data_IF_287933964431
#
_entry.id   IF_287933964431
#
_cell.length_a   1.000
_cell.length_b   1.000
_cell.length_c   1.000
_cell.angle_alpha   90.00
_cell.angle_beta   90.00
_cell.angle_gamma   90.00
#
_symmetry.space_group_name_H-M   'P 1'
#
loop_
_entity.id
_entity.type
_entity.pdbx_description
1 polymer ?
#
# COMPACT_ATOMS: atom_id res chain seq x y z
N UNK A 1 80.32 11.92 -1.22
CA UNK A 1 80.03 11.26 0.42
C UNK A 1 78.33 10.76 0.02
N UNK A 2 78.04 10.17 0.04
CA UNK A 2 76.74 9.46 -0.31
C UNK A 2 76.10 9.04 0.82
N UNK A 3 74.58 9.73 0.63
CA UNK A 3 73.59 9.88 1.49
C UNK A 3 72.34 9.33 0.89
N UNK A 4 72.31 8.17 0.65
CA UNK A 4 70.78 7.20 0.38
C UNK A 4 69.53 7.76 1.38
N UNK A 5 68.41 8.04 0.53
CA UNK A 5 66.96 8.44 1.19
C UNK A 5 66.28 7.53 0.54
N UNK A 6 66.35 6.90 1.40
CA UNK A 6 65.68 5.38 1.57
C UNK A 6 63.75 6.12 1.73
N UNK A 7 63.00 6.30 0.67
CA UNK A 7 61.63 6.51 0.13
C UNK A 7 60.85 5.34 0.65
N UNK A 8 60.52 5.48 2.08
CA UNK A 8 59.16 3.93 2.75
C UNK A 8 57.60 4.69 2.34
N UNK A 9 57.41 3.68 0.54
CA UNK A 9 55.89 4.05 0.19
C UNK A 9 54.60 2.88 1.09
N UNK A 10 54.13 4.34 1.82
CA UNK A 10 53.12 3.47 2.72
C UNK A 10 51.77 3.59 1.62
N UNK A 11 51.93 2.16 1.50
CA UNK A 11 50.65 1.65 0.53
C UNK A 11 49.26 1.72 1.71
N UNK A 12 48.49 2.91 1.18
CA UNK A 12 47.16 2.98 2.02
C UNK A 12 46.31 1.89 1.14
N UNK A 13 46.15 1.19 2.20
CA UNK A 13 45.18 -0.23 1.69
C UNK A 13 43.55 1.02 2.19
N UNK A 14 42.87 1.61 1.20
CA UNK A 14 41.77 1.61 1.47
C UNK A 14 40.93 0.66 1.57
N UNK A 15 40.78 0.01 2.10
CA UNK A 15 39.67 -1.12 2.44
C UNK A 15 37.92 -0.52 2.43
N UNK A 16 37.56 -0.55 1.01
CA UNK A 16 35.97 -0.22 0.46
C UNK A 16 35.24 -0.79 1.15
N UNK A 17 34.62 0.06 2.41
CA UNK A 17 33.20 -0.79 3.21
C UNK A 17 32.07 -1.04 2.06
N UNK A 18 31.94 -1.46 1.26
CA UNK A 18 30.73 -1.47 0.58
C UNK A 18 29.85 -1.58 1.46
N UNK A 19 29.02 -0.41 1.88
CA UNK A 19 27.84 -0.72 2.56
C UNK A 19 26.69 -1.75 1.28
N UNK A 20 26.51 -2.78 1.27
CA UNK A 20 25.92 -3.25 0.74
C UNK A 20 24.05 -2.77 0.88
N UNK A 21 23.88 -1.75 0.79
CA UNK A 21 22.08 -1.69 0.74
C UNK A 21 21.80 -3.12 0.45
N UNK A 22 21.39 -4.26 1.28
CA UNK A 22 20.02 -4.73 0.51
C UNK A 22 18.77 -3.71 0.37
N UNK A 23 18.56 -4.12 -0.95
CA UNK A 23 17.66 -3.70 -1.48
C UNK A 23 16.52 -4.81 -1.07
N UNK A 24 15.63 -4.21 -0.30
CA UNK A 24 14.87 -5.08 0.33
C UNK A 24 13.80 -5.28 -0.32
N UNK A 25 13.31 -6.71 -1.62
CA UNK A 25 12.73 -6.74 -2.42
C UNK A 25 10.96 -6.63 -1.88
N UNK A 26 10.38 -5.97 -2.71
CA UNK A 26 9.10 -5.58 -2.22
C UNK A 26 8.92 -7.27 -1.82
N UNK A 27 7.66 -7.16 -0.30
CA UNK A 27 6.92 -8.49 -0.23
C UNK A 27 6.43 -8.91 -1.37
N UNK A 28 6.59 -10.32 -1.38
CA UNK A 28 5.84 -10.82 -2.57
C UNK A 28 3.89 -11.33 -2.25
N UNK A 29 3.91 -10.77 -3.44
CA UNK A 29 2.13 -10.58 -3.66
C UNK A 29 1.52 -12.15 -2.66
N UNK A 30 0.45 -11.84 -2.00
CA UNK A 30 0.12 -13.50 -1.23
C UNK A 30 -0.91 -14.21 -2.28
N UNK A 31 -0.69 -15.59 -2.20
CA UNK A 31 -1.62 -16.14 -2.95
C UNK A 31 -3.31 -15.57 -3.13
N UNK A 32 -3.89 -15.69 -3.52
CA UNK A 32 -5.29 -15.62 -3.49
C UNK A 32 -6.10 -15.92 -2.67
N UNK A 33 -5.94 -17.20 -2.61
CA UNK A 33 -6.03 -18.28 -1.27
C UNK A 33 -5.70 -17.64 -0.32
N UNK A 34 -4.62 -17.30 0.14
CA UNK A 34 -4.54 -16.67 0.91
C UNK A 34 -5.41 -14.92 1.29
N UNK A 35 -4.60 -14.15 0.57
CA UNK A 35 -5.39 -12.84 0.21
C UNK A 35 -7.21 -12.96 0.49
N UNK A 36 -7.77 -13.72 0.17
CA UNK A 36 -9.43 -13.93 0.39
C UNK A 36 -9.38 -14.47 1.59
N UNK A 37 -8.85 -15.56 2.35
CA UNK A 37 -9.06 -15.70 3.69
C UNK A 37 -8.77 -14.89 4.42
N UNK A 38 -7.88 -13.88 4.48
CA UNK A 38 -7.56 -12.64 5.35
C UNK A 38 -8.45 -11.37 5.13
N UNK A 39 -9.22 -11.49 4.04
CA UNK A 39 -10.15 -10.29 3.52
C UNK A 39 -11.38 -11.35 4.58
N UNK A 40 -11.70 -12.64 4.45
CA UNK A 40 -12.98 -13.15 5.39
C UNK A 40 -12.84 -12.77 6.59
N UNK A 41 -11.46 -12.88 7.22
CA UNK A 41 -11.53 -13.05 8.79
C UNK A 41 -11.42 -11.31 8.78
N UNK A 42 -10.96 -10.35 8.40
CA UNK A 42 -11.17 -9.24 8.39
C UNK A 42 -12.51 -8.87 8.45
N UNK A 43 -13.89 -9.65 7.30
CA UNK A 43 -14.86 -9.11 7.51
C UNK A 43 -15.85 -9.97 8.70
N UNK A 44 -15.38 -10.92 8.89
CA UNK A 44 -15.60 -11.01 10.60
C UNK A 44 -15.76 -10.85 11.41
N UNK A 45 -14.22 -9.98 11.66
CA UNK A 45 -13.97 -9.00 12.75
C UNK A 45 -14.54 -7.68 12.80
N UNK A 46 -15.06 -7.21 11.59
CA UNK A 46 -15.74 -5.99 11.74
C UNK A 46 -17.25 -6.18 11.87
N UNK A 47 -18.08 -7.14 11.49
CA UNK A 47 -19.18 -7.75 11.92
C UNK A 47 -19.60 -8.26 13.29
N UNK A 48 -18.17 -8.57 13.77
CA UNK A 48 -18.53 -9.12 14.80
C UNK A 48 -18.12 -7.44 16.12
N UNK A 49 -17.31 -6.84 15.64
CA UNK A 49 -17.45 -5.67 16.19
C UNK A 49 -18.57 -4.51 16.42
N UNK A 50 -18.91 -4.74 15.45
CA UNK A 50 -20.56 -3.83 15.35
C UNK A 50 -21.30 -4.43 16.83
N UNK A 51 -21.95 -5.70 16.32
CA UNK A 51 -22.56 -6.30 17.63
C UNK A 51 -24.20 -5.94 16.71
N UNK A 52 -24.53 -6.35 15.70
CA UNK A 52 -25.43 -5.99 15.32
C UNK A 52 -26.65 -7.16 15.99
N UNK A 53 -27.59 -6.20 15.97
CA UNK A 53 -28.68 -7.06 15.90
C UNK A 53 -29.62 -7.59 14.80
N UNK A 54 -30.82 -8.63 15.09
CA UNK A 54 -30.99 -9.62 14.14
C UNK A 54 -31.78 -8.57 12.94
N UNK A 55 -32.42 -7.72 13.38
CA UNK A 55 -32.79 -6.86 12.02
C UNK A 55 -31.82 -6.24 11.12
N UNK A 56 -30.48 -5.77 12.02
CA UNK A 56 -29.08 -4.77 11.17
C UNK A 56 -28.60 -6.41 10.90
N UNK A 57 -28.94 -7.41 11.02
CA UNK A 57 -28.01 -8.25 10.23
C UNK A 57 -28.32 -8.47 9.00
N UNK A 58 -29.76 -8.68 8.82
CA UNK A 58 -30.52 -8.49 7.41
C UNK A 58 -29.97 -7.25 6.57
N UNK A 59 -29.19 -6.48 6.92
CA UNK A 59 -28.65 -5.28 6.27
C UNK A 59 -27.04 -5.48 5.67
N UNK A 60 -26.62 -6.34 6.31
CA UNK A 60 -25.02 -7.09 6.33
C UNK A 60 -24.41 -7.80 5.27
N UNK A 61 -25.14 -8.49 4.47
CA UNK A 61 -24.90 -9.41 3.17
C UNK A 61 -24.03 -7.97 2.06
N UNK A 62 -25.18 -7.10 1.85
CA UNK A 62 -24.73 -5.78 0.96
C UNK A 62 -23.38 -5.41 1.20
N UNK A 63 -23.35 -4.76 2.37
CA UNK A 63 -21.66 -4.53 2.83
C UNK A 63 -20.41 -5.16 2.69
N UNK A 64 -21.00 -6.48 3.49
CA UNK A 64 -19.88 -7.69 3.40
C UNK A 64 -19.66 -7.94 1.98
N UNK A 65 -20.62 -8.43 0.96
CA UNK A 65 -20.34 -8.38 -0.78
C UNK A 65 -19.59 -7.08 -1.49
N UNK A 66 -19.91 -5.98 -1.20
CA UNK A 66 -19.06 -4.49 -1.08
C UNK A 66 -17.19 -4.62 -0.79
N UNK A 67 -17.25 -5.07 0.49
CA UNK A 67 -16.25 -5.28 1.03
C UNK A 67 -15.19 -6.69 0.13
N UNK A 68 -15.62 -7.70 0.54
CA UNK A 68 -15.31 -8.47 -0.85
C UNK A 68 -14.48 -8.26 -1.84
N UNK A 69 -15.65 -7.32 -3.00
CA UNK A 69 -15.23 -6.48 -3.92
C UNK A 69 -14.15 -6.21 -4.45
N UNK A 70 -14.42 -5.09 -2.85
CA UNK A 70 -13.32 -4.05 -3.17
C UNK A 70 -11.52 -4.49 -2.95
N UNK A 71 -11.70 -5.51 -1.84
CA UNK A 71 -10.73 -6.43 -1.69
C UNK A 71 -10.14 -6.96 -2.94
N UNK A 72 -10.96 -8.08 -3.55
CA UNK A 72 -10.95 -8.68 -5.01
C UNK A 72 -10.40 -7.54 -5.93
N UNK A 73 -10.55 -6.20 -6.08
CA UNK A 73 -10.24 -5.30 -7.00
C UNK A 73 -8.93 -4.48 -6.58
N UNK A 74 -8.37 -4.50 -5.07
CA UNK A 74 -6.90 -4.58 -4.99
C UNK A 74 -6.12 -5.38 -5.32
N UNK A 75 -6.37 -6.73 -5.07
CA UNK A 75 -5.67 -7.68 -5.50
C UNK A 75 -5.21 -7.95 -6.66
N UNK A 76 -6.50 -7.70 -7.40
CA UNK A 76 -6.05 -7.84 -9.30
C UNK A 76 -5.16 -6.62 -9.35
N UNK A 77 -5.32 -5.44 -9.02
CA UNK A 77 -4.31 -4.04 -9.23
C UNK A 77 -3.30 -4.84 -8.79
N UNK A 78 -2.82 -5.06 -7.34
CA UNK A 78 -1.46 -5.53 -6.98
C UNK A 78 -0.62 -6.27 -8.04
N UNK A 79 -1.63 -7.47 -8.64
CA UNK A 79 -0.99 -8.38 -9.81
C UNK A 79 -0.77 -7.58 -10.67
N UNK A 80 -1.88 -6.67 -11.45
CA UNK A 80 -1.35 -6.10 -12.34
C UNK A 80 -0.15 -5.37 -12.42
N UNK A 81 0.16 -4.92 -11.46
CA UNK A 81 0.87 -4.19 -10.98
C UNK A 81 2.52 -4.42 -11.37
N UNK A 82 2.63 -6.29 -10.65
CA UNK A 82 3.88 -6.49 -10.09
C UNK A 82 3.83 -6.98 -11.35
N UNK A 83 3.24 -7.79 -12.42
CA UNK A 83 3.33 -8.46 -13.79
C UNK A 83 4.14 -7.27 -14.88
N UNK A 84 3.57 -5.41 -14.07
CA UNK A 84 4.30 -4.20 -15.33
C UNK A 84 5.59 -4.31 -15.24
N UNK A 85 5.83 -4.37 -13.83
CA UNK A 85 7.23 -4.05 -13.46
C UNK A 85 8.46 -5.02 -13.92
N UNK A 86 8.15 -6.10 -14.40
CA UNK A 86 8.49 -7.26 -14.27
C UNK A 86 9.18 -6.92 -16.19
N UNK A 87 8.39 -6.07 -17.00
CA UNK A 87 8.24 -6.55 -18.59
C UNK A 87 9.83 -5.77 -18.79
N UNK A 88 10.48 -4.45 -17.74
CA UNK A 88 10.93 -3.42 -18.74
C UNK A 88 10.78 -2.67 -19.54
N UNK A 89 9.92 -2.39 -20.14
CA UNK A 89 9.25 -1.92 -21.18
C UNK A 89 9.34 -0.45 -21.24
N UNK A 90 9.32 0.32 -22.02
CA UNK A 90 9.60 1.62 -22.47
C UNK A 90 8.04 2.13 -21.97
N UNK A 91 7.82 2.89 -21.21
CA UNK A 91 6.73 3.43 -20.99
C UNK A 91 5.92 4.78 -21.49
N UNK A 92 5.27 4.69 -22.56
CA UNK A 92 4.84 5.78 -22.63
C UNK A 92 4.02 6.74 -21.76
N UNK A 93 4.52 8.06 -21.29
CA UNK A 93 4.12 9.19 -20.49
C UNK A 93 2.43 8.95 -20.25
N UNK A 94 2.01 9.50 -21.62
CA UNK A 94 0.44 9.69 -21.89
C UNK A 94 -0.16 8.30 -21.77
N UNK A 95 0.11 7.18 -22.02
CA UNK A 95 -0.69 5.96 -21.57
C UNK A 95 -0.22 5.66 -20.27
N UNK A 96 0.82 6.10 -19.79
CA UNK A 96 0.75 5.88 -17.92
C UNK A 96 -0.35 7.08 -17.65
N UNK A 97 -0.45 8.23 -17.55
CA UNK A 97 -1.02 8.81 -17.18
C UNK A 97 -2.77 8.75 -17.63
N UNK A 98 -3.00 8.13 -18.31
CA UNK A 98 -4.21 7.73 -18.95
C UNK A 98 -4.86 6.48 -17.63
N UNK A 99 -4.18 5.20 -18.21
CA UNK A 99 -4.27 4.34 -16.96
C UNK A 99 -3.99 4.88 -15.80
N UNK A 100 -3.63 5.51 -15.19
CA UNK A 100 -3.76 6.27 -13.99
C UNK A 100 -4.73 6.43 -13.92
N UNK A 101 -5.41 7.31 -14.68
CA UNK A 101 -6.65 8.01 -14.45
C UNK A 101 -8.08 7.08 -14.20
N UNK A 102 -7.71 6.32 -15.35
CA UNK A 102 -8.48 4.73 -14.99
C UNK A 102 -8.43 4.05 -13.98
N UNK A 103 -7.75 4.21 -13.74
CA UNK A 103 -7.45 3.02 -11.93
C UNK A 103 -7.86 4.31 -10.81
N UNK A 104 -7.67 5.53 -10.63
CA UNK A 104 -8.53 5.90 -9.82
C UNK A 104 -9.63 6.44 -10.18
N UNK A 105 -10.49 6.31 -11.45
CA UNK A 105 -11.58 6.43 -11.24
C UNK A 105 -12.54 5.09 -11.34
N UNK A 106 -12.26 3.97 -11.48
CA UNK A 106 -12.28 2.55 -10.41
C UNK A 106 -12.25 2.77 -9.16
N UNK A 107 -11.70 3.25 -8.50
CA UNK A 107 -10.96 3.28 -6.76
C UNK A 107 -12.17 4.04 -6.61
N UNK A 108 -12.58 5.26 -7.01
CA UNK A 108 -13.79 6.14 -6.78
C UNK A 108 -14.81 4.91 -6.82
N UNK A 109 -15.20 4.56 -8.14
CA UNK A 109 -16.64 3.84 -8.00
C UNK A 109 -16.85 2.70 -7.10
N UNK A 110 -15.48 2.20 -6.67
CA UNK A 110 -15.55 1.15 -6.17
C UNK A 110 -15.77 1.71 -4.21
N UNK A 111 -15.37 2.80 -3.90
CA UNK A 111 -15.77 3.34 -2.80
C UNK A 111 -16.89 3.78 -2.75
N UNK A 112 -17.29 4.18 -3.20
CA UNK A 112 -18.82 4.62 -3.93
C UNK A 112 -19.82 3.74 -3.66
N UNK A 113 -19.88 2.10 -4.12
CA UNK A 113 -20.30 1.56 -3.90
C UNK A 113 -20.24 0.94 -2.58
N UNK A 114 -19.12 0.74 -2.09
CA UNK A 114 -19.05 0.03 -0.56
C UNK A 114 -19.65 1.38 0.59
N UNK A 115 -19.87 2.84 -0.06
CA UNK A 115 -20.56 3.70 0.88
C UNK A 115 -21.95 3.61 1.03
N UNK A 116 -22.28 3.18 -0.50
CA UNK A 116 -24.19 3.09 -0.95
C UNK A 116 -24.95 1.65 0.11
N UNK A 117 -23.54 1.19 -0.06
CA UNK A 117 -23.89 -0.75 0.78
C UNK A 117 -24.31 -0.26 2.21
N UNK A 118 -23.05 0.62 2.67
CA UNK A 118 -23.29 0.48 4.21
C UNK A 118 -24.01 1.97 4.24
N UNK A 119 -24.39 2.66 4.01
CA UNK A 119 -25.48 3.72 3.91
C UNK A 119 -26.77 3.35 5.12
N UNK A 120 -27.55 2.29 4.21
CA UNK A 120 -28.55 1.54 5.10
C UNK A 120 -28.51 0.78 6.59
N UNK A 121 -27.30 0.03 6.65
CA UNK A 121 -27.26 -0.02 7.99
C UNK A 121 -26.72 0.89 8.93
N UNK A 122 -25.68 1.96 8.44
CA UNK A 122 -25.09 3.01 9.23
C UNK A 122 -26.30 3.54 10.00
N UNK A 123 -27.88 4.05 9.08
CA UNK A 123 -28.62 4.55 9.80
C UNK A 123 -29.41 4.03 10.37
N UNK A 124 -29.32 2.57 11.03
CA UNK A 124 -29.70 1.48 12.03
C UNK A 124 -28.67 1.73 13.23
N UNK A 125 -27.88 1.66 12.91
CA UNK A 125 -26.77 1.82 13.72
C UNK A 125 -27.13 2.79 15.68
N UNK A 126 -27.01 2.65 16.63
CA UNK A 126 -26.85 3.27 17.73
C UNK A 126 -25.47 4.10 17.85
N UNK A 127 -25.74 5.07 18.68
CA UNK A 127 -24.66 5.79 18.82
C UNK A 127 -22.90 4.73 19.47
N UNK A 128 -23.28 3.92 20.19
CA UNK A 128 -21.95 3.11 20.52
C UNK A 128 -21.43 1.83 19.79
N UNK A 129 -22.43 1.99 18.54
CA UNK A 129 -22.52 0.92 17.36
C UNK A 129 -21.52 1.91 16.34
N UNK A 130 -21.92 3.01 16.60
CA UNK A 130 -21.18 4.32 15.22
C UNK A 130 -19.89 4.83 15.98
N UNK A 131 -19.82 4.69 17.48
CA UNK A 131 -18.45 4.81 17.45
C UNK A 131 -17.46 3.87 17.73
N UNK A 132 -17.80 2.55 17.57
CA UNK A 132 -16.97 0.71 17.09
C UNK A 132 -16.48 1.15 15.61
N UNK A 133 -17.72 1.29 15.01
CA UNK A 133 -17.44 2.01 13.47
C UNK A 133 -16.51 2.89 13.34
N UNK A 134 -16.48 4.10 14.04
CA UNK A 134 -15.41 4.92 13.69
C UNK A 134 -14.20 4.28 14.38
N UNK A 135 -13.47 3.84 15.39
CA UNK A 135 -12.55 3.16 15.74
C UNK A 135 -12.03 2.36 14.93
N UNK A 136 -12.83 1.47 14.17
CA UNK A 136 -12.39 0.50 13.07
C UNK A 136 -12.10 1.35 12.11
N UNK A 137 -12.74 2.11 11.50
CA UNK A 137 -11.79 3.26 10.64
C UNK A 137 -11.08 4.23 10.56
N UNK A 138 -10.46 4.37 12.38
CA UNK A 138 -9.53 5.11 12.11
C UNK A 138 -8.31 3.87 12.22
N UNK A 139 -8.82 2.92 12.74
CA UNK A 139 -7.77 1.55 12.74
C UNK A 139 -6.99 1.59 10.93
N UNK A 140 -8.34 1.21 10.30
CA UNK A 140 -8.00 1.03 8.78
C UNK A 140 -7.18 2.01 7.89
N UNK A 141 -7.49 3.24 8.36
CA UNK A 141 -6.64 4.62 8.01
C UNK A 141 -5.29 4.41 8.08
N UNK A 142 -5.17 4.15 9.59
CA UNK A 142 -3.78 4.13 10.52
C UNK A 142 -2.73 3.07 9.52
N UNK A 143 -3.47 2.10 9.07
CA UNK A 143 -2.69 0.88 8.60
C UNK A 143 -2.69 1.30 7.41
N UNK A 144 -3.11 2.22 6.60
CA UNK A 144 -3.26 2.50 5.20
C UNK A 144 -1.86 3.61 5.23
N UNK A 145 -2.26 4.16 6.11
CA UNK A 145 -0.67 5.31 5.90
C UNK A 145 0.41 4.56 6.08
N UNK A 146 0.63 3.74 7.34
CA UNK A 146 2.04 3.09 7.70
C UNK A 146 2.18 2.29 6.12
N UNK A 147 1.56 1.67 5.63
CA UNK A 147 1.87 1.40 4.56
C UNK A 147 2.34 2.36 3.22
N UNK A 148 1.80 3.54 3.43
CA UNK A 148 2.09 4.34 2.36
C UNK A 148 3.50 5.19 2.82
N UNK A 149 3.60 5.12 3.71
CA UNK A 149 5.14 6.33 3.96
C UNK A 149 6.07 5.25 4.49
N UNK A 150 5.97 3.85 4.11
CA UNK A 150 7.00 2.67 3.95
C UNK A 150 7.38 2.50 2.72
N UNK A 151 6.95 3.55 1.22
CA UNK A 151 8.02 4.53 0.37
C UNK A 151 8.43 5.54 0.67
N UNK A 152 10.02 5.07 0.15
CA UNK A 152 10.82 5.89 0.16
C UNK A 152 10.49 7.38 -0.78
N UNK A 153 10.07 8.07 -0.47
CA UNK A 153 10.04 9.49 -1.23
C UNK A 153 11.41 9.52 -1.82
N UNK A 154 11.95 9.02 -2.78
CA UNK A 154 12.93 9.85 -3.25
C UNK A 154 13.16 11.32 -3.55
N UNK A 155 12.94 12.25 -2.78
CA UNK A 155 13.62 13.98 -2.99
C UNK A 155 14.33 13.44 -4.08
N UNK A 156 14.49 13.94 -5.21
CA UNK A 156 14.86 14.72 -6.29
C UNK A 156 15.79 15.99 -5.24
N UNK A 157 17.07 15.62 -5.13
CA UNK A 157 17.82 16.54 -4.68
C UNK A 157 18.20 17.32 -6.06
N UNK A 158 17.75 18.58 -6.31
CA UNK A 158 17.99 19.74 -7.09
C UNK A 158 19.50 20.29 -5.97
N UNK A 159 20.06 19.20 -6.72
CA UNK A 159 21.35 20.35 -5.98
C UNK A 159 21.38 21.63 -7.53
N UNK A 160 20.90 22.52 -7.31
CA UNK A 160 21.43 23.94 -8.07
C UNK A 160 23.06 24.05 -7.78
N UNK A 161 23.72 23.71 -8.67
CA UNK A 161 24.85 24.04 -9.31
C UNK A 161 25.32 25.47 -9.63
N UNK A 162 24.93 26.60 -9.20
CA UNK A 162 25.57 27.55 -8.67
C UNK A 162 26.83 27.83 -9.18
N UNK A 163 27.57 27.87 -10.11
CA UNK A 163 29.29 28.27 -10.02
C UNK A 163 28.80 29.22 -11.22
N UNK A 164 29.35 30.80 -11.22
CA UNK A 164 29.84 32.00 -11.88
C UNK A 164 30.44 31.42 -13.12
#
# INVERSE_FOLDING_TARGET
>A
MLKQVIGVLTFLFVAGLSLAYAQESPPPIPSQANFKALTDARVGIVKAALQLTAEQEKLWPPVEEAIRARAQARYDRMVAVAGKLGQGREVDPVELMRGRADALAKRAANLKQLADAWAPLHQTLNPDQKERMRLLARHVLRELRVGADARPMEMYDETEDDKD
#
